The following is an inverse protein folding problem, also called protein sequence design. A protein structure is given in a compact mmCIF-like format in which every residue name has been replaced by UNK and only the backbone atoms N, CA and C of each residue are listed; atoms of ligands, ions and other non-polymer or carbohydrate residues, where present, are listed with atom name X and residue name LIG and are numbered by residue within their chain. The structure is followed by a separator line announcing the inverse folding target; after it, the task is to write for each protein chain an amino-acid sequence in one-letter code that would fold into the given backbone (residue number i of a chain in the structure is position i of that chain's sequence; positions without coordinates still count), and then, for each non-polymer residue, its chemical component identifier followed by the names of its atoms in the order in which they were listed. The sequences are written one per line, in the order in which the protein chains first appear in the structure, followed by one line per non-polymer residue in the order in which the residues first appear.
data_IF_279186852394
#
_entry.id   IF_279186852394
#
_cell.length_a   1.000
_cell.length_b   1.000
_cell.length_c   1.000
_cell.angle_alpha   90.00
_cell.angle_beta   90.00
_cell.angle_gamma   90.00
#
_symmetry.space_group_name_H-M   'P 1'
#
loop_
_entity.id
_entity.type
_entity.pdbx_description
1 polymer ?
#
# COMPACT_ATOMS: atom_id res chain seq x y z
N UNK A 1 16.82 4.30 -10.10
CA UNK A 1 17.79 5.82 -10.60
C UNK A 1 18.42 5.52 -11.73
N UNK A 2 19.33 4.22 -12.63
CA UNK A 2 19.99 4.78 -13.46
C UNK A 2 18.90 5.37 -14.45
N UNK A 3 17.67 4.32 -14.75
CA UNK A 3 16.81 3.71 -15.72
C UNK A 3 15.63 4.88 -15.73
N UNK A 4 15.21 5.28 -15.02
CA UNK A 4 14.15 5.91 -14.63
C UNK A 4 13.18 5.33 -14.10
N UNK A 5 13.02 3.83 -13.47
CA UNK A 5 11.85 3.09 -13.74
C UNK A 5 11.41 3.44 -12.14
N UNK A 6 10.19 3.45 -12.43
CA UNK A 6 9.09 3.66 -11.02
C UNK A 6 8.66 2.57 -10.41
N UNK A 7 9.04 2.41 -9.17
CA UNK A 7 8.41 1.27 -8.12
C UNK A 7 6.88 1.46 -8.19
N UNK A 8 6.44 0.43 -8.56
CA UNK A 8 4.93 -0.12 -8.02
C UNK A 8 5.23 -1.25 -6.82
N UNK A 9 5.31 -0.32 -5.67
CA UNK A 9 4.77 -1.51 -3.96
C UNK A 9 4.01 -2.21 -4.28
N UNK A 10 3.78 -3.13 -4.50
CA UNK A 10 3.11 -4.55 -4.45
C UNK A 10 2.00 -4.93 -3.30
N UNK A 11 1.19 -5.35 -3.13
CA UNK A 11 -0.15 -5.58 -2.38
C UNK A 11 -0.26 -7.16 -2.03
N UNK A 12 0.84 -8.10 -1.71
CA UNK A 12 1.33 -9.54 -1.39
C UNK A 12 -0.55 -9.56 -0.56
N UNK A 13 -0.23 -8.86 0.83
CA UNK A 13 -1.75 -9.60 1.58
C UNK A 13 -2.99 -8.73 1.33
N UNK A 14 -3.50 -8.26 0.22
CA UNK A 14 -4.41 -7.63 -0.66
C UNK A 14 -5.28 -8.53 -0.27
N UNK A 15 -6.44 -8.54 0.14
CA UNK A 15 -7.83 -9.38 0.82
C UNK A 15 -8.74 -9.74 -0.58
N UNK A 16 -8.18 -11.32 -0.02
CA UNK A 16 -9.35 -12.05 -1.49
C UNK A 16 -10.54 -12.31 -1.66
N UNK A 17 -11.06 -11.88 -0.51
CA UNK A 17 -12.34 -11.97 -0.54
C UNK A 17 -12.96 -11.04 0.62
N UNK A 18 -14.20 -10.30 0.66
CA UNK A 18 -14.83 -9.26 1.83
C UNK A 18 -14.39 -10.14 2.88
N UNK A 19 -14.28 -11.15 4.00
CA UNK A 19 -14.03 -11.45 5.01
C UNK A 19 -12.39 -11.32 5.33
N UNK A 20 -11.94 -10.92 4.50
CA UNK A 20 -10.31 -11.24 4.49
C UNK A 20 -10.07 -9.73 4.51
N UNK A 21 -11.21 -8.28 4.26
CA UNK A 21 -10.78 -7.13 3.87
C UNK A 21 -10.24 -6.21 5.69
N UNK A 22 -8.98 -5.10 5.33
CA UNK A 22 -8.88 -4.47 6.54
C UNK A 22 -8.29 -5.64 7.59
N UNK A 23 -7.90 -6.99 7.31
CA UNK A 23 -7.21 -7.60 8.44
C UNK A 23 -5.93 -7.12 8.54
N UNK A 24 -5.04 -7.81 9.58
CA UNK A 24 -3.74 -7.57 10.26
C UNK A 24 -2.50 -7.80 9.07
N UNK A 25 -3.13 -8.60 8.05
CA UNK A 25 -1.37 -9.02 7.06
C UNK A 25 -1.59 -7.56 6.18
N UNK A 26 -3.12 -7.05 5.68
CA UNK A 26 -2.96 -5.93 4.91
C UNK A 26 -2.36 -5.30 5.52
N UNK A 27 -2.74 -4.75 6.98
CA UNK A 27 -2.23 -3.22 7.32
C UNK A 27 -0.99 -3.27 7.87
N UNK A 28 -0.14 -4.42 8.30
CA UNK A 28 1.05 -4.30 8.40
C UNK A 28 1.79 -4.21 7.49
N UNK A 29 1.62 -4.81 6.17
CA UNK A 29 2.15 -4.90 4.84
C UNK A 29 2.26 -3.38 4.43
N UNK A 30 0.63 -2.65 4.33
CA UNK A 30 0.56 -0.91 3.87
C UNK A 30 1.82 -0.34 4.92
N UNK A 31 2.08 -0.83 5.86
CA UNK A 31 2.83 -0.08 6.93
C UNK A 31 4.55 -0.04 6.15
N UNK A 32 5.10 -1.42 6.02
CA UNK A 32 6.08 -1.46 5.50
C UNK A 32 6.28 -0.88 4.10
N UNK A 33 5.15 -0.97 3.09
CA UNK A 33 5.12 0.38 1.86
C UNK A 33 5.41 0.94 2.29
N UNK A 34 4.90 2.26 3.13
CA UNK A 34 5.02 3.29 3.69
C UNK A 34 6.67 3.61 4.03
N UNK A 35 7.26 2.82 4.75
CA UNK A 35 8.26 2.85 5.17
C UNK A 35 9.26 2.52 3.49
N UNK A 36 9.19 1.77 2.63
CA UNK A 36 9.88 1.46 1.90
C UNK A 36 9.66 2.55 0.47
N UNK A 37 8.37 3.34 0.55
CA UNK A 37 8.42 4.56 0.01
C UNK A 37 8.88 5.77 0.31
N UNK A 38 8.92 5.99 1.95
CA UNK A 38 9.80 6.85 2.28
C UNK A 38 11.53 6.63 1.94
N UNK A 39 11.68 5.48 1.86
CA UNK A 39 13.33 5.08 1.56
C UNK A 39 13.44 5.53 0.03
N UNK A 40 12.41 4.77 -1.20
CA UNK A 40 12.73 5.22 -2.48
C UNK A 40 12.49 6.91 -2.99
N UNK A 41 11.95 7.69 -2.06
CA UNK A 41 12.23 8.71 -2.20
C UNK A 41 13.56 9.35 -1.34
N UNK A 42 13.79 8.90 -0.72
CA UNK A 42 15.36 9.12 -0.40
C UNK A 42 16.72 8.89 -0.80
N UNK A 43 16.25 7.87 -2.25
CA UNK A 43 17.28 7.31 -2.97
C UNK A 43 16.66 8.27 -4.53
N UNK A 44 15.85 9.31 -4.34
CA UNK A 44 15.43 10.07 -5.65
C UNK A 44 14.94 9.00 -6.93
N UNK A 45 13.78 7.88 -6.41
CA UNK A 45 13.05 6.91 -6.91
C UNK A 45 12.03 6.86 -6.80
N UNK A 46 11.40 6.72 -7.78
CA UNK A 46 9.79 7.41 -7.70
C UNK A 46 8.38 6.00 -7.44
N UNK A 47 7.67 6.37 -6.67
CA UNK A 47 7.23 4.84 -5.95
C UNK A 47 5.59 5.44 -6.19
N UNK A 48 4.63 4.77 -6.02
CA UNK A 48 3.60 4.68 -5.81
C UNK A 48 3.15 3.15 -5.22
N UNK A 49 2.02 2.68 -4.39
CA UNK A 49 1.95 1.84 -3.63
C UNK A 49 0.53 1.40 -3.84
N UNK A 50 0.42 0.19 -4.34
CA UNK A 50 -0.81 -0.24 -4.62
C UNK A 50 -1.60 -0.52 -3.77
N UNK A 51 -2.98 -1.11 -3.81
CA UNK A 51 -4.30 -1.10 -2.10
C UNK A 51 -5.16 -2.18 -2.66
N UNK A 52 -5.77 -2.48 -1.85
CA UNK A 52 -5.90 -3.81 -1.58
C UNK A 52 -7.60 -4.21 -2.64
N UNK A 53 -7.88 -5.13 -2.83
CA UNK A 53 -8.82 -6.18 -3.19
C UNK A 53 -9.76 -6.08 -2.99
N UNK A 54 -10.64 -6.82 -2.57
CA UNK A 54 -11.97 -7.07 -2.21
C UNK A 54 -12.02 -6.51 -0.79
N UNK A 55 -12.77 -5.62 -1.13
CA UNK A 55 -13.26 -4.51 0.36
C UNK A 55 -14.51 -4.76 0.28
N UNK A 56 -15.29 -4.07 1.56
CA UNK A 56 -16.60 -3.61 1.43
C UNK A 56 -17.00 -2.17 0.98
N UNK A 57 -17.89 -1.81 0.50
CA UNK A 57 -17.86 -0.51 0.67
C UNK A 57 -18.00 0.58 1.92
N UNK A 58 -18.53 0.14 2.60
CA UNK A 58 -18.43 0.81 4.15
C UNK A 58 -16.52 0.99 4.68
N UNK A 59 -15.71 0.23 4.05
CA UNK A 59 -14.07 0.05 4.55
C UNK A 59 -13.40 1.15 3.77
N UNK A 60 -13.63 1.29 2.65
CA UNK A 60 -12.91 1.89 1.25
C UNK A 60 -12.64 2.94 1.89
N UNK A 61 -13.45 4.00 2.25
CA UNK A 61 -12.80 5.20 2.49
C UNK A 61 -11.71 4.87 4.26
N UNK A 62 -12.12 4.30 5.13
CA UNK A 62 -11.09 4.03 5.90
C UNK A 62 -9.13 3.13 5.47
N UNK A 63 -9.55 2.45 3.98
CA UNK A 63 -8.65 2.35 3.66
C UNK A 63 -7.76 3.37 3.14
N UNK A 64 -8.48 4.24 2.78
CA UNK A 64 -7.66 5.92 1.85
C UNK A 64 -6.96 6.81 2.86
N UNK A 65 -8.14 6.41 4.01
CA UNK A 65 -7.80 7.79 5.09
C UNK A 65 -5.96 7.12 5.77
N UNK A 66 -6.00 5.86 5.61
CA UNK A 66 -4.61 5.01 6.44
C UNK A 66 -3.24 5.09 5.70
N UNK A 67 -4.11 5.00 4.19
CA UNK A 67 -2.58 4.69 3.06
C UNK A 67 -2.29 6.11 2.96
N UNK A 68 -2.81 7.66 2.41
CA UNK A 68 -2.71 8.80 2.81
C UNK A 68 -2.08 8.98 4.41
N UNK A 69 -2.29 8.48 5.60
CA UNK A 69 -1.35 8.47 6.86
C UNK A 69 -0.16 8.13 6.78
N UNK A 70 0.00 6.96 6.01
CA UNK A 70 1.41 5.84 6.31
C UNK A 70 2.39 6.15 5.12
N UNK A 71 1.94 6.81 3.76
CA UNK A 71 2.80 6.70 2.71
C UNK A 71 3.08 7.84 2.30
#
# INVERSE_FOLDING_TARGET
KEYDVTLSLGDACRPGCLADATDVCQIEELVRLGELAKRAKQYGVQAMIEGPGHVPLHQIQMNMEVQESLC
#
